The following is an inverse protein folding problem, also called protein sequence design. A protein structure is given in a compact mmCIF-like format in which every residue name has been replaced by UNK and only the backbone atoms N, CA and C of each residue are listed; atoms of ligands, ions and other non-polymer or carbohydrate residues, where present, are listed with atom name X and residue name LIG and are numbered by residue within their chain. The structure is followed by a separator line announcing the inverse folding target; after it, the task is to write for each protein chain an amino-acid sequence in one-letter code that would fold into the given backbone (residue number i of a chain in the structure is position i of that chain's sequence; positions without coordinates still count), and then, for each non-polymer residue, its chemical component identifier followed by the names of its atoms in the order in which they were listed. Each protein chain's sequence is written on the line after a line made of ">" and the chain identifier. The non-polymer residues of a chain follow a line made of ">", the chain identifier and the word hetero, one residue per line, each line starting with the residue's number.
data_IF_486702798300
#
_entry.id   IF_486702798300
#
_cell.length_a   1.000
_cell.length_b   1.000
_cell.length_c   1.000
_cell.angle_alpha   90.00
_cell.angle_beta   90.00
_cell.angle_gamma   90.00
#
_symmetry.space_group_name_H-M   'P 1'
#
loop_
_entity.id
_entity.type
_entity.pdbx_description
1 polymer ?
#
# COMPACT_ATOMS: atom_id res chain seq x y z
N UNK A 1 -23.90 33.49 -10.18
CA UNK A 1 -22.87 33.67 -9.66
C UNK A 1 -22.72 31.59 -9.48
N UNK A 2 -22.35 30.96 -10.46
CA UNK A 2 -22.53 29.43 -10.32
C UNK A 2 -21.07 28.59 -11.00
N UNK A 3 -20.50 29.26 -11.32
CA UNK A 3 -19.34 29.01 -12.37
C UNK A 3 -17.90 28.80 -11.34
N UNK A 4 -18.12 29.44 -10.45
CA UNK A 4 -16.71 29.32 -9.93
C UNK A 4 -16.38 27.67 -8.61
N UNK A 5 -17.32 27.43 -8.53
CA UNK A 5 -18.31 26.49 -7.43
C UNK A 5 -17.44 25.20 -8.92
N UNK A 6 -17.85 25.04 -9.46
CA UNK A 6 -17.87 23.80 -10.73
C UNK A 6 -16.27 24.11 -11.11
N UNK A 7 -15.59 24.93 -11.44
CA UNK A 7 -14.37 24.92 -11.71
C UNK A 7 -13.39 24.42 -10.19
N UNK A 8 -13.77 24.57 -9.33
CA UNK A 8 -13.19 24.63 -8.03
C UNK A 8 -13.97 23.11 -7.76
N UNK A 9 -14.37 22.14 -8.09
CA UNK A 9 -14.64 20.36 -8.00
C UNK A 9 -13.75 19.84 -8.37
N UNK A 10 -13.92 20.28 -10.31
CA UNK A 10 -12.92 19.74 -10.55
C UNK A 10 -11.50 20.01 -10.79
N UNK A 11 -11.02 20.77 -10.48
CA UNK A 11 -9.49 21.03 -9.63
C UNK A 11 -9.49 19.84 -8.23
N UNK A 12 -10.14 19.85 -7.48
CA UNK A 12 -9.78 19.08 -6.95
C UNK A 12 -9.51 17.38 -6.95
N UNK A 13 -10.16 17.02 -7.87
CA UNK A 13 -9.86 16.02 -7.99
C UNK A 13 -8.61 15.39 -8.84
N UNK A 14 -7.97 16.82 -9.49
CA UNK A 14 -7.07 16.74 -10.47
C UNK A 14 -5.63 16.11 -10.32
N UNK A 15 -5.50 16.60 -8.82
CA UNK A 15 -3.94 16.33 -7.95
C UNK A 15 -3.92 15.08 -7.82
N UNK A 16 -4.91 14.43 -7.01
CA UNK A 16 -4.70 13.05 -6.79
C UNK A 16 -4.84 12.15 -8.23
N UNK A 17 -5.61 12.69 -9.30
CA UNK A 17 -4.96 11.96 -10.43
C UNK A 17 -4.22 11.69 -11.00
N UNK A 18 -3.43 12.59 -11.22
CA UNK A 18 -2.50 13.49 -11.88
C UNK A 18 -1.50 12.84 -10.85
N UNK A 19 -1.28 12.67 -9.75
CA UNK A 19 -0.23 11.39 -8.86
C UNK A 19 -0.40 10.43 -9.53
N UNK A 20 -1.51 9.61 -9.86
CA UNK A 20 -1.78 8.72 -9.89
C UNK A 20 -1.18 8.40 -11.32
N UNK A 21 -1.30 9.27 -12.06
CA UNK A 21 -0.81 8.83 -13.80
C UNK A 21 0.56 9.01 -13.86
N UNK A 22 1.39 10.17 -13.26
CA UNK A 22 2.64 9.99 -12.95
C UNK A 22 3.71 9.07 -12.47
N UNK A 23 3.13 8.47 -11.01
CA UNK A 23 3.17 7.20 -10.45
C UNK A 23 3.28 6.18 -11.30
N UNK A 24 2.23 5.59 -11.84
CA UNK A 24 2.32 4.83 -13.07
C UNK A 24 3.10 5.02 -14.58
N UNK A 25 2.99 6.01 -14.37
CA UNK A 25 4.22 6.81 -15.59
C UNK A 25 5.90 6.60 -15.20
N UNK A 26 6.21 6.29 -13.82
CA UNK A 26 7.58 5.90 -13.13
C UNK A 26 8.14 7.19 -12.67
N UNK A 27 7.85 8.44 -12.96
CA UNK A 27 7.71 10.02 -12.63
C UNK A 27 7.25 10.17 -10.85
N UNK A 28 8.36 9.09 -10.27
CA UNK A 28 7.97 9.27 -8.73
C UNK A 28 8.43 10.45 -7.96
N UNK A 29 9.35 11.45 -8.45
CA UNK A 29 9.44 12.46 -7.69
C UNK A 29 8.13 13.61 -8.11
N UNK A 30 7.77 13.43 -9.47
CA UNK A 30 6.56 14.51 -9.53
C UNK A 30 5.55 13.84 -8.74
N UNK A 31 5.08 13.19 -9.01
CA UNK A 31 4.22 12.11 -7.89
C UNK A 31 4.07 12.47 -6.46
N UNK A 32 5.52 12.16 -6.04
CA UNK A 32 5.77 12.42 -4.37
C UNK A 32 5.30 14.25 -4.47
N UNK A 33 5.70 15.14 -5.29
CA UNK A 33 5.30 16.23 -5.21
C UNK A 33 3.59 16.75 -5.44
N UNK A 34 3.47 16.26 -6.28
CA UNK A 34 1.80 16.04 -6.06
C UNK A 34 1.06 15.98 -5.36
N UNK A 35 1.28 14.78 -4.64
CA UNK A 35 0.86 13.90 -3.37
C UNK A 35 1.08 14.98 -2.16
N UNK A 36 2.06 15.20 -1.95
CA UNK A 36 2.73 16.76 -0.63
C UNK A 36 1.63 17.78 -1.20
N UNK A 37 1.24 18.14 -2.25
CA UNK A 37 0.03 19.25 -2.37
C UNK A 37 -1.38 18.79 -2.01
N UNK A 38 -1.60 17.18 -2.38
CA UNK A 38 -2.95 16.66 -2.64
C UNK A 38 -3.32 16.68 -0.88
N UNK A 39 -1.89 16.33 -0.34
CA UNK A 39 -2.47 16.03 1.33
C UNK A 39 -2.72 17.13 1.70
N UNK A 40 -2.16 18.62 1.62
CA UNK A 40 -1.97 19.51 2.31
C UNK A 40 -3.86 19.95 2.34
N UNK A 41 -4.15 19.81 0.70
CA UNK A 41 -5.47 19.86 0.73
C UNK A 41 -6.63 19.14 1.20
N UNK A 42 -6.15 18.31 1.16
CA UNK A 42 -7.14 16.87 1.62
C UNK A 42 -7.11 17.19 3.49
N UNK A 43 -5.88 17.81 4.16
CA UNK A 43 -6.31 18.13 5.55
C UNK A 43 -7.11 19.23 5.66
N UNK A 44 -6.66 20.15 4.97
CA UNK A 44 -7.74 21.69 4.70
C UNK A 44 -9.45 21.09 5.11
N UNK A 45 -9.56 20.43 3.73
CA UNK A 45 -11.10 19.40 3.53
C UNK A 45 -11.78 18.82 4.98
N UNK A 46 -11.12 18.33 5.92
CA UNK A 46 -10.64 17.21 7.44
C UNK A 46 -10.97 15.95 6.56
N UNK A 47 -10.53 15.58 5.13
CA UNK A 47 -10.70 14.24 4.76
C UNK A 47 -10.01 13.03 5.43
N UNK A 48 -8.56 13.98 6.17
CA UNK A 48 -8.24 12.34 7.35
C UNK A 48 -8.87 12.14 9.05
N UNK A 49 -10.23 12.98 8.88
CA UNK A 49 -11.14 12.51 9.93
C UNK A 49 -11.87 11.91 9.20
N UNK A 50 -12.19 10.63 10.25
CA UNK A 50 -14.54 10.75 10.08
C UNK A 50 -15.14 11.30 10.83
N UNK A 51 -15.77 11.63 10.28
CA UNK A 51 -17.60 12.33 10.90
C UNK A 51 -17.32 11.99 12.12
N UNK A 52 -17.64 12.47 13.31
CA UNK A 52 -18.20 11.97 14.76
C UNK A 52 -19.46 11.13 14.77
N UNK A 53 -20.33 11.50 13.77
CA UNK A 53 -21.73 11.06 13.90
C UNK A 53 -21.83 9.43 13.21
N UNK A 54 -20.88 9.46 12.33
CA UNK A 54 -20.41 7.76 12.20
C UNK A 54 -20.07 6.83 13.07
N UNK A 55 -19.71 7.55 14.36
CA UNK A 55 -18.75 6.72 15.33
C UNK A 55 -20.47 6.46 16.38
N UNK A 56 -21.02 7.00 16.13
CA UNK A 56 -22.43 6.54 17.03
C UNK A 56 -23.13 5.32 16.38
N UNK A 57 -23.32 3.82 16.97
CA UNK A 57 -23.19 2.82 16.51
C UNK A 57 -24.63 2.22 16.19
N UNK A 58 -25.83 3.06 15.71
CA UNK A 58 -26.99 3.59 16.15
C UNK A 58 -27.41 3.30 14.41
N UNK A 59 -26.66 4.01 13.61
CA UNK A 59 -26.88 3.98 12.40
C UNK A 59 -25.70 4.17 11.39
N UNK A 60 -24.82 3.71 11.49
CA UNK A 60 -23.88 3.92 9.89
C UNK A 60 -24.48 4.39 8.81
N UNK A 61 -24.41 5.26 7.97
CA UNK A 61 -24.57 5.79 6.86
C UNK A 61 -24.33 4.34 5.79
N UNK A 62 -24.84 4.25 5.26
CA UNK A 62 -24.35 3.37 4.06
C UNK A 62 -23.46 3.91 3.25
N UNK A 63 -22.13 3.82 2.66
CA UNK A 63 -21.41 4.33 1.79
C UNK A 63 -21.58 4.59 0.62
N UNK A 64 -21.65 6.16 -0.10
CA UNK A 64 -22.25 6.62 -1.03
C UNK A 64 -21.27 7.34 -1.67
N UNK A 65 -20.59 6.74 -2.98
CA UNK A 65 -20.00 7.13 -3.46
C UNK A 65 -20.00 9.32 -3.95
N UNK A 66 -21.63 9.04 -4.06
CA UNK A 66 -21.89 10.77 -4.59
C UNK A 66 -21.71 12.03 -3.20
N UNK A 67 -21.95 11.10 -2.45
CA UNK A 67 -21.83 12.11 -0.90
C UNK A 67 -20.65 12.92 -0.96
N UNK A 68 -20.09 14.14 -0.97
CA UNK A 68 -18.84 15.17 -0.66
C UNK A 68 -17.85 14.13 0.28
N UNK A 69 -18.53 13.80 1.51
CA UNK A 69 -17.73 13.05 2.54
C UNK A 69 -17.16 11.90 2.14
N UNK A 70 -17.64 10.82 1.70
CA UNK A 70 -16.99 9.36 1.10
C UNK A 70 -16.35 9.85 0.10
N UNK A 71 -16.58 10.56 -1.51
CA UNK A 71 -15.45 10.85 -1.80
C UNK A 71 -14.12 11.88 -1.47
N UNK A 72 -14.24 12.29 -0.73
CA UNK A 72 -12.81 12.87 0.23
C UNK A 72 -12.17 11.92 0.62
N UNK A 73 -12.87 11.01 1.87
CA UNK A 73 -12.25 10.09 2.37
C UNK A 73 -11.75 9.19 1.28
N UNK A 74 -12.02 8.66 0.50
CA UNK A 74 -11.81 7.90 -0.88
C UNK A 74 -10.49 8.65 -1.56
N UNK A 75 -10.26 9.79 -1.58
CA UNK A 75 -9.06 10.66 -1.87
C UNK A 75 -8.38 10.34 -1.06
N UNK A 76 -8.25 10.60 -0.10
CA UNK A 76 -7.35 10.53 1.26
C UNK A 76 -6.68 8.99 0.94
N UNK A 77 -7.52 8.33 1.22
CA UNK A 77 -7.02 6.54 1.04
C UNK A 77 -6.53 6.50 -0.45
N UNK A 78 -6.03 7.66 -1.23
CA UNK A 78 -5.99 6.80 -2.32
C UNK A 78 -4.38 8.15 -3.13
N UNK A 79 -4.45 8.63 -1.88
CA UNK A 79 -2.93 9.47 -1.40
C UNK A 79 -2.18 8.97 -0.34
N UNK A 80 -3.07 8.62 0.28
CA UNK A 80 -2.14 7.83 1.92
C UNK A 80 -1.60 6.71 1.08
N UNK A 81 -2.21 5.39 0.22
CA UNK A 81 -1.70 4.17 -0.30
C UNK A 81 -0.53 4.95 -1.09
N UNK A 82 -0.48 5.84 -1.93
CA UNK A 82 0.67 6.51 -2.58
C UNK A 82 1.75 7.22 -2.00
N UNK A 83 1.70 7.81 -1.03
CA UNK A 83 2.36 8.40 -0.20
C UNK A 83 3.39 7.34 0.64
N UNK A 84 3.03 6.41 1.24
CA UNK A 84 3.33 5.73 1.75
C UNK A 84 4.18 4.27 1.19
N UNK A 85 3.60 4.20 0.01
CA UNK A 85 4.38 3.55 -1.55
C UNK A 85 5.78 4.41 -1.78
N UNK A 86 5.56 5.63 -2.30
CA UNK A 86 6.68 6.51 -2.24
C UNK A 86 7.75 6.27 -1.60
N UNK A 87 7.00 6.78 -0.20
CA UNK A 87 7.96 6.81 1.16
C UNK A 87 8.61 5.56 1.25
N UNK A 88 8.55 4.47 1.38
CA UNK A 88 9.24 3.36 1.28
C UNK A 88 10.19 2.98 0.21
N UNK A 89 9.96 3.40 -1.09
CA UNK A 89 9.89 3.20 -2.30
C UNK A 89 11.72 4.00 -2.39
N UNK A 90 11.74 5.22 -1.89
CA UNK A 90 12.81 6.36 -1.78
C UNK A 90 13.25 6.55 -0.98
N UNK A 91 12.80 6.12 0.65
CA UNK A 91 13.39 6.45 1.98
C UNK A 91 13.20 7.45 2.25
N UNK A 92 12.51 8.73 1.67
CA UNK A 92 12.03 10.10 1.85
C UNK A 92 10.66 10.10 2.87
N UNK A 93 10.98 11.16 4.06
CA UNK A 93 9.59 10.73 4.87
C UNK A 93 8.04 11.19 3.84
N UNK A 94 7.30 9.98 4.56
CA UNK A 94 5.73 10.34 4.07
C UNK A 94 5.32 11.92 4.29
N UNK A 95 4.22 12.35 3.97
CA UNK A 95 3.67 13.41 3.97
C UNK A 95 2.33 13.85 4.70
N UNK A 96 1.78 12.56 4.57
CA UNK A 96 0.91 12.18 5.57
C UNK A 96 1.04 11.72 7.11
N UNK A 97 1.17 11.98 8.56
CA UNK A 97 1.25 11.65 9.49
C UNK A 97 0.42 10.70 9.96
N UNK A 98 0.37 9.56 10.43
CA UNK A 98 -0.18 9.18 10.90
C UNK A 98 -0.89 9.14 11.95
N UNK A 99 -0.27 9.87 12.84
CA UNK A 99 -0.83 10.80 14.34
C UNK A 99 -1.67 11.48 14.30
N UNK A 100 -1.36 11.84 12.91
CA UNK A 100 -2.61 13.30 12.34
C UNK A 100 -4.10 12.59 11.48
N UNK A 101 -3.84 11.08 11.38
CA UNK A 101 -4.99 10.84 10.66
C UNK A 101 -5.90 9.50 11.84
N UNK A 102 -7.19 9.89 11.33
CA UNK A 102 -8.01 8.79 11.42
C UNK A 102 -7.92 7.50 10.65
N UNK A 103 -7.28 6.37 10.51
CA UNK A 103 -7.21 5.25 10.11
C UNK A 103 -8.01 4.31 10.43
N UNK A 104 -9.10 4.60 10.66
CA UNK A 104 -10.36 3.20 10.71
C UNK A 104 -10.56 3.17 9.62
N UNK A 105 -10.32 1.70 9.25
CA UNK A 105 -11.01 1.36 8.08
C UNK A 105 -12.89 1.25 7.82
N UNK A 106 -13.13 1.09 6.65
CA UNK A 106 -14.38 1.38 6.37
C UNK A 106 -14.90 -0.02 6.77
N UNK A 107 -16.21 0.13 7.62
CA UNK A 107 -17.05 -1.09 7.51
C UNK A 107 -16.94 -2.30 6.58
N UNK A 108 -16.53 -3.54 7.28
CA UNK A 108 -16.74 -4.69 6.59
C UNK A 108 -15.51 -4.56 5.35
N UNK A 109 -14.46 -3.90 5.48
CA UNK A 109 -13.76 -3.60 4.59
C UNK A 109 -12.99 -4.82 3.96
N UNK A 110 -12.17 -5.59 4.54
CA UNK A 110 -11.91 -6.69 4.30
C UNK A 110 -12.67 -7.46 3.13
N UNK A 111 -13.81 -8.03 3.70
CA UNK A 111 -14.93 -8.29 2.64
C UNK A 111 -15.23 -7.69 1.41
N UNK A 112 -15.18 -6.17 1.55
CA UNK A 112 -15.63 -5.98 0.58
C UNK A 112 -14.06 -6.16 -0.39
N UNK A 113 -13.29 -5.75 -0.05
CA UNK A 113 -11.49 -6.18 -0.80
C UNK A 113 -12.28 -7.37 -1.17
N UNK A 114 -12.13 -7.97 -0.80
CA UNK A 114 -12.17 -9.55 -1.31
C UNK A 114 -12.97 -9.64 -2.86
N UNK A 115 -14.34 -8.95 -2.21
CA UNK A 115 -15.34 -9.43 -3.33
C UNK A 115 -15.01 -8.38 -4.58
N UNK A 116 -13.94 -7.16 -4.20
CA UNK A 116 -13.65 -6.31 -5.28
C UNK A 116 -12.71 -7.66 -5.98
N UNK A 117 -11.80 -7.73 -5.56
CA UNK A 117 -10.52 -8.40 -5.83
C UNK A 117 -11.05 -9.79 -6.58
N UNK A 118 -11.95 -10.30 -7.00
CA UNK A 118 -12.59 -11.31 -7.48
C UNK A 118 -13.86 -10.75 -8.61
N UNK A 119 -14.20 -9.20 -8.78
CA UNK A 119 -15.27 -9.00 -9.38
C UNK A 119 -14.37 -8.67 -10.98
N UNK A 120 -14.77 -9.78 -11.92
CA UNK A 120 -14.53 -9.62 -12.97
C UNK A 120 -15.72 -9.16 -14.10
N UNK A 121 -16.41 -7.83 -14.08
CA UNK A 121 -17.12 -7.26 -15.25
C UNK A 121 -18.38 -6.85 -14.71
N UNK A 122 -18.64 -6.84 -13.20
CA UNK A 122 -19.77 -6.04 -12.69
C UNK A 122 -19.85 -4.83 -12.94
N UNK A 123 -20.30 -3.95 -13.19
CA UNK A 123 -20.42 -2.36 -13.19
C UNK A 123 -20.50 -2.00 -11.67
N UNK A 124 -19.69 -1.09 -11.00
CA UNK A 124 -19.67 -0.33 -9.60
C UNK A 124 -21.17 0.49 -9.74
N UNK A 125 -22.06 0.34 -9.09
CA UNK A 125 -23.01 1.29 -8.12
C UNK A 125 -22.44 2.38 -7.20
N UNK A 126 -23.24 3.15 -7.38
CA UNK A 126 -22.65 4.23 -6.50
C UNK A 126 -22.70 4.00 -4.94
N UNK A 127 -22.83 2.67 -4.28
CA UNK A 127 -22.35 2.10 -3.13
C UNK A 127 -21.25 1.36 -3.32
N UNK A 128 -21.00 0.76 -4.26
CA UNK A 128 -19.67 0.23 -4.10
C UNK A 128 -18.29 0.81 -3.84
N UNK A 129 -18.02 0.14 -2.80
CA UNK A 129 -16.65 1.25 -2.55
C UNK A 129 -15.51 1.44 -3.54
N UNK A 130 -14.72 2.80 -3.78
CA UNK A 130 -13.49 2.30 -4.91
C UNK A 130 -12.65 1.37 -4.82
N UNK A 131 -12.35 1.01 -6.17
CA UNK A 131 -11.37 -0.08 -6.69
C UNK A 131 -9.75 0.66 -6.53
N UNK A 132 -9.56 0.57 -5.12
CA UNK A 132 -7.58 1.14 -5.09
C UNK A 132 -6.82 -0.13 -5.40
N UNK A 133 -6.18 0.32 -6.31
CA UNK A 133 -5.15 -0.38 -6.79
C UNK A 133 -4.02 -0.92 -6.04
N UNK A 134 -4.46 -0.50 -4.43
CA UNK A 134 -3.41 -1.16 -3.34
C UNK A 134 -4.76 -1.04 -2.50
N UNK A 135 -4.83 -2.48 -1.75
CA UNK A 135 -4.86 -2.61 -0.25
C UNK A 135 -4.45 -1.77 0.87
N UNK A 136 -5.67 -0.99 1.50
CA UNK A 136 -5.32 -0.15 2.88
C UNK A 136 -4.79 -0.53 3.67
N UNK A 137 -5.16 -1.77 3.89
CA UNK A 137 -4.48 -2.51 5.41
C UNK A 137 -2.54 -2.54 5.01
N UNK A 138 -2.27 -3.04 3.61
CA UNK A 138 -1.03 -2.84 3.43
C UNK A 138 -0.41 -1.96 3.15
N UNK A 139 -0.92 -0.40 2.96
CA UNK A 139 -0.27 0.74 2.70
C UNK A 139 -0.29 1.24 4.10
N UNK A 140 -0.67 0.70 5.08
CA UNK A 140 -0.76 0.93 6.68
C UNK A 140 0.78 0.27 6.95
N UNK A 141 0.83 -0.79 6.42
CA UNK A 141 1.78 -2.03 6.87
C UNK A 141 3.11 -1.21 6.46
N UNK A 142 2.87 -0.57 4.94
CA UNK A 142 3.86 0.12 4.75
C UNK A 142 4.51 1.31 5.85
N UNK A 143 3.87 2.04 6.17
CA UNK A 143 4.04 3.00 7.03
C UNK A 143 4.55 2.65 8.31
N UNK A 144 4.40 1.61 8.93
CA UNK A 144 4.83 1.22 9.78
C UNK A 144 6.21 0.43 9.72
N UNK A 145 6.35 -0.18 8.22
CA UNK A 145 8.06 -0.75 8.23
C UNK A 145 8.85 0.36 8.11
N UNK A 146 8.72 1.66 7.13
CA UNK A 146 9.15 2.82 7.09
C UNK A 146 9.65 3.71 8.44
N UNK A 147 8.45 3.43 9.43
CA UNK A 147 8.74 4.37 10.88
C UNK A 147 9.65 3.50 11.84
N UNK A 148 9.50 1.88 11.67
CA UNK A 148 10.35 0.99 12.41
C UNK A 148 11.44 0.62 11.87
N UNK A 149 11.55 0.61 10.74
CA UNK A 149 12.73 0.33 10.18
C UNK A 149 13.92 1.58 9.59
N UNK A 150 13.32 2.43 8.71
CA UNK A 150 13.79 3.52 8.01
C UNK A 150 13.75 4.80 7.88
N UNK A 151 12.76 5.50 9.37
CA UNK A 151 12.94 6.53 9.83
C UNK A 151 14.12 7.20 10.20
N UNK A 152 14.03 8.12 10.04
CA UNK A 152 15.48 8.70 10.86
C UNK A 152 15.26 8.42 12.45
N UNK A 153 14.28 8.12 12.88
CA UNK A 153 14.28 7.67 14.27
C UNK A 153 14.82 5.97 14.73
N UNK A 154 14.42 5.34 13.11
CA UNK A 154 14.98 4.24 13.61
C UNK A 154 16.38 3.73 12.97
N UNK A 155 17.15 5.32 12.64
CA UNK A 155 18.58 5.03 12.35
C UNK A 155 19.48 5.13 13.67
N UNK A 156 18.96 5.20 14.52
CA UNK A 156 19.54 5.36 15.82
C UNK A 156 19.45 4.25 16.70
N UNK A 157 18.30 2.89 16.12
CA UNK A 157 17.81 2.02 16.95
C UNK A 157 19.52 0.43 16.65
N UNK A 158 19.40 -0.02 17.79
CA UNK A 158 20.55 -1.38 18.15
C UNK A 158 19.78 -2.21 17.12
N UNK A 159 20.85 -3.28 17.16
CA UNK A 159 20.91 -4.34 16.26
C UNK A 159 19.57 -5.35 16.65
N UNK A 160 19.79 -5.41 17.78
CA UNK A 160 18.29 -6.21 18.57
C UNK A 160 17.24 -5.65 18.34
N UNK A 161 16.72 -4.29 18.62
CA UNK A 161 15.26 -3.57 18.38
C UNK A 161 15.25 -3.44 17.20
N UNK A 162 16.11 -3.37 15.73
CA UNK A 162 15.98 -3.61 14.08
C UNK A 162 15.06 -5.27 13.98
N UNK A 163 16.10 -6.73 14.49
CA UNK A 163 15.88 -7.73 14.44
C UNK A 163 14.22 -8.00 15.42
N UNK A 164 13.62 -6.81 16.22
CA UNK A 164 12.51 -6.94 17.15
C UNK A 164 11.38 -6.41 16.24
N UNK A 165 11.95 -5.14 15.45
CA UNK A 165 11.20 -4.15 14.84
C UNK A 165 10.85 -5.54 13.52
N UNK A 166 12.01 -6.24 12.70
CA UNK A 166 11.52 -7.50 11.99
C UNK A 166 10.59 -8.78 12.07
N UNK A 167 10.69 -8.74 13.50
CA UNK A 167 9.44 -10.34 13.99
C UNK A 167 8.64 -9.36 13.82
N UNK A 168 8.31 -8.58 14.58
CA UNK A 168 7.11 -7.86 14.63
C UNK A 168 5.96 -7.71 13.51
N UNK A 169 6.73 -6.93 12.71
CA UNK A 169 6.48 -6.61 11.03
C UNK A 169 6.38 -8.13 10.33
N UNK A 170 6.95 -9.27 10.34
CA UNK A 170 6.52 -10.23 9.41
C UNK A 170 5.60 -10.94 9.93
N UNK A 171 5.10 -10.90 11.34
CA UNK A 171 4.13 -11.76 11.78
C UNK A 171 2.82 -10.87 11.63
N UNK A 172 2.78 -9.34 11.38
CA UNK A 172 1.80 -8.30 11.20
C UNK A 172 1.50 -8.31 9.33
N UNK A 173 2.01 -8.43 9.07
CA UNK A 173 2.61 -8.63 7.15
C UNK A 173 1.25 -10.21 6.89
N UNK A 174 2.08 -11.40 7.99
CA UNK A 174 1.50 -12.72 8.04
C UNK A 174 0.17 -12.62 8.09
N UNK A 175 -0.51 -12.36 9.63
CA UNK A 175 -1.50 -12.06 10.07
C UNK A 175 -2.69 -11.32 8.30
N UNK A 176 -1.90 -10.14 7.77
CA UNK A 176 -2.90 -9.64 6.43
C UNK A 176 -2.77 -10.65 6.04
N UNK A 177 -1.81 -11.09 5.44
CA UNK A 177 -1.60 -12.18 3.95
C UNK A 177 -2.63 -13.19 3.94
N UNK A 178 -3.06 -14.21 5.31
CA UNK A 178 -3.89 -14.86 6.41
C UNK A 178 -5.16 -14.25 6.06
N UNK A 179 -5.41 -13.39 6.21
CA UNK A 179 -6.70 -12.47 5.82
C UNK A 179 -7.13 -12.29 4.52
N UNK A 180 -6.52 -12.66 3.52
CA UNK A 180 -7.04 -12.71 2.25
C UNK A 180 -7.31 -13.99 1.70
N UNK A 181 -8.48 -13.98 1.13
CA UNK A 181 -8.57 -15.08 0.06
C UNK A 181 -7.96 -15.83 -0.64
N UNK A 182 -7.77 -17.32 -0.52
CA UNK A 182 -6.86 -17.99 -0.76
C UNK A 182 -6.59 -18.30 -2.19
N UNK A 183 -7.59 -18.05 -2.89
CA UNK A 183 -7.25 -17.71 -5.03
C UNK A 183 -5.97 -16.46 -4.93
N UNK A 184 -6.37 -15.24 -4.30
CA UNK A 184 -5.74 -13.85 -4.44
C UNK A 184 -4.19 -13.89 -3.64
N UNK A 185 -4.63 -15.08 -2.24
CA UNK A 185 -3.31 -14.62 -1.25
C UNK A 185 -1.60 -14.62 -2.09
N UNK A 186 -0.83 -13.97 -1.95
CA UNK A 186 0.46 -14.27 -2.23
C UNK A 186 1.14 -15.45 -1.30
N UNK A 187 2.05 -16.53 -1.85
CA UNK A 187 2.54 -17.31 -1.33
C UNK A 187 4.07 -16.32 -0.88
N UNK A 188 4.19 -17.71 0.10
CA UNK A 188 5.66 -17.06 0.26
C UNK A 188 7.06 -16.77 -0.02
N UNK A 189 7.25 -17.72 -1.36
CA UNK A 189 7.89 -17.21 -2.64
C UNK A 189 6.82 -17.75 -3.82
N UNK A 190 7.50 -17.19 -4.89
CA UNK A 190 6.25 -17.21 -6.29
C UNK A 190 7.17 -18.73 -7.12
N UNK A 191 6.25 -20.00 -7.19
CA UNK A 191 6.64 -20.66 -8.24
C UNK A 191 5.52 -20.36 -9.51
N UNK A 192 6.58 -20.58 -10.59
CA UNK A 192 6.07 -19.78 -12.14
C UNK A 192 5.38 -21.63 -12.20
N UNK A 193 5.36 -22.52 -11.75
CA UNK A 193 4.78 -23.70 -12.54
C UNK A 193 3.73 -23.92 -11.88
N UNK A 194 2.74 -23.31 -10.47
CA UNK A 194 1.51 -22.87 -10.22
C UNK A 194 0.57 -22.17 -11.02
N UNK A 195 -0.13 -23.25 -11.47
CA UNK A 195 -1.39 -22.61 -12.47
C UNK A 195 -1.77 -21.42 -12.03
N UNK A 196 -1.75 -21.46 -10.68
CA UNK A 196 -2.80 -19.88 -10.14
C UNK A 196 -2.50 -18.66 -10.38
N UNK A 197 -1.03 -19.60 -11.25
CA UNK A 197 -0.57 -17.25 -11.84
C UNK A 197 -1.12 -16.63 -13.25
N UNK A 198 -2.13 -17.45 -14.04
CA UNK A 198 -2.65 -17.79 -14.96
C UNK A 198 -4.18 -16.81 -14.95
N UNK A 199 -4.34 -16.66 -13.72
CA UNK A 199 -6.08 -15.74 -13.66
C UNK A 199 -6.16 -14.74 -13.17
N UNK A 200 -4.85 -14.17 -12.43
CA UNK A 200 -4.89 -13.00 -11.92
C UNK A 200 -5.46 -11.83 -12.73
N UNK A 201 -6.01 -11.52 -12.12
CA UNK A 201 -6.07 -9.34 -13.05
C UNK A 201 -5.10 -8.88 -12.22
N UNK A 202 -4.84 -7.60 -13.17
CA UNK A 202 -4.03 -5.99 -12.41
C UNK A 202 -3.71 -6.35 -11.24
N UNK A 203 -5.15 -6.07 -10.43
CA UNK A 203 -5.21 -5.95 -8.86
C UNK A 203 -4.68 -7.05 -8.47
N UNK A 204 -4.88 -8.43 -8.42
CA UNK A 204 -4.33 -8.91 -7.75
C UNK A 204 -2.80 -9.06 -7.95
N UNK A 205 -2.07 -9.41 -9.32
CA UNK A 205 -0.53 -8.72 -9.67
C UNK A 205 -0.24 -7.91 -9.12
N UNK A 206 -0.55 -6.38 -8.67
CA UNK A 206 -0.42 -5.38 -7.96
C UNK A 206 0.18 -5.48 -6.60
N UNK A 207 -1.13 -6.37 -6.07
CA UNK A 207 -1.15 -6.98 -4.40
C UNK A 207 -0.07 -7.83 -4.22
N UNK A 208 0.23 -8.59 -5.25
CA UNK A 208 1.45 -9.57 -4.70
C UNK A 208 2.93 -9.11 -5.11
N UNK A 209 3.09 -7.90 -5.88
CA UNK A 209 4.21 -6.96 -5.67
C UNK A 209 4.05 -6.56 -5.19
N UNK A 210 3.24 -6.10 -4.56
CA UNK A 210 3.55 -5.13 -3.10
C UNK A 210 3.38 -6.01 -1.67
N UNK A 211 3.50 -7.38 -1.59
CA UNK A 211 3.57 -7.95 -0.45
C UNK A 211 4.90 -8.44 -0.96
N UNK A 212 5.68 -9.05 -1.82
CA UNK A 212 7.04 -9.02 -2.34
C UNK A 212 7.73 -7.90 -1.91
N UNK A 213 7.53 -6.64 -2.09
CA UNK A 213 8.13 -5.68 -2.10
C UNK A 213 8.36 -5.39 -0.23
N UNK A 214 7.26 -5.32 0.28
CA UNK A 214 7.00 -5.35 1.92
C UNK A 214 8.06 -6.29 2.52
N UNK A 215 8.22 -7.63 2.31
CA UNK A 215 9.09 -8.22 2.28
C UNK A 215 10.25 -8.47 2.29
N UNK A 216 10.80 -7.83 1.22
CA UNK A 216 11.98 -7.49 0.68
C UNK A 216 12.76 -6.54 1.76
N UNK A 217 11.74 -5.32 1.94
CA UNK A 217 12.01 -4.16 2.54
C UNK A 217 12.15 -4.19 4.16
N UNK A 218 11.86 -5.50 4.59
CA UNK A 218 11.69 -5.56 6.04
C UNK A 218 12.36 -6.47 6.11
N UNK A 219 13.08 -7.93 5.74
CA UNK A 219 14.64 -8.47 5.53
C UNK A 219 15.73 -7.43 5.30
N UNK A 220 15.82 -6.27 4.19
CA UNK A 220 16.65 -5.29 3.84
C UNK A 220 17.30 -5.06 4.98
N UNK A 221 16.47 -4.29 5.92
CA UNK A 221 16.93 -3.38 7.29
C UNK A 221 17.81 -4.05 8.02
N UNK A 222 18.34 -5.36 7.89
CA UNK A 222 19.56 -6.30 8.70
C UNK A 222 20.73 -6.26 7.98
N UNK A 223 20.83 -5.64 6.39
CA UNK A 223 21.31 -5.46 5.49
C UNK A 223 22.47 -3.51 5.99
N UNK A 224 21.95 -2.81 6.50
CA UNK A 224 21.52 -1.48 6.81
C UNK A 224 22.95 -1.62 8.07
N UNK A 225 22.20 -2.52 9.04
CA UNK A 225 22.55 -2.53 10.67
C UNK A 225 23.54 -3.45 10.71
N UNK A 226 24.14 -3.83 9.89
CA UNK A 226 25.00 -5.03 9.71
C UNK A 226 26.39 -4.20 10.35
N UNK A 227 26.89 -4.02 11.11
CA UNK A 227 28.57 -3.58 11.82
C UNK A 227 28.92 -4.06 11.52
N UNK A 228 30.20 -3.45 11.40
CA UNK A 228 31.68 -4.91 10.80
C UNK A 228 32.61 -3.94 12.34
N UNK A 229 32.01 -5.00 13.37
CA UNK A 229 33.19 -4.78 14.69
C UNK A 229 32.61 -5.80 15.87
N UNK A 230 31.03 -6.41 15.50
CA UNK A 230 30.63 -7.10 16.86
C UNK A 230 30.86 -8.45 16.33
N UNK A 231 31.57 -9.57 17.50
CA UNK A 231 31.66 -11.41 17.22
C UNK A 231 30.83 -11.95 16.10
N UNK A 232 31.37 -12.93 15.73
CA UNK A 232 30.42 -13.75 14.75
C UNK A 232 29.38 -14.90 15.71
N UNK A 233 29.02 -14.60 16.80
CA UNK A 233 28.37 -15.94 17.30
C UNK A 233 26.67 -15.98 16.99
N UNK A 234 26.12 -15.21 16.93
CA UNK A 234 24.54 -15.08 16.74
C UNK A 234 23.90 -14.10 15.68
N UNK A 235 24.64 -13.02 15.42
CA UNK A 235 24.01 -12.31 14.61
C UNK A 235 24.29 -12.54 13.05
N UNK A 236 25.15 -13.46 12.96
CA UNK A 236 25.49 -13.88 11.48
C UNK A 236 24.00 -14.97 10.79
N UNK A 237 23.38 -15.41 11.70
CA UNK A 237 22.59 -16.60 10.87
C UNK A 237 21.17 -15.49 10.53
N UNK A 238 20.61 -14.35 11.43
CA UNK A 238 19.66 -13.79 10.91
C UNK A 238 19.95 -13.22 9.60
N UNK A 239 20.93 -12.83 9.95
CA UNK A 239 21.84 -11.62 8.13
C UNK A 239 21.79 -12.95 7.58
N UNK A 240 22.41 -13.74 7.49
CA UNK A 240 21.84 -15.55 6.46
C UNK A 240 20.73 -15.60 6.38
N UNK A 241 19.69 -15.81 6.60
CA UNK A 241 18.79 -15.72 6.70
C UNK A 241 17.95 -14.97 6.33
N UNK A 242 17.97 -13.60 6.53
CA UNK A 242 17.26 -11.86 5.82
C UNK A 242 17.53 -11.57 4.31
N UNK A 243 19.10 -12.05 4.07
CA UNK A 243 19.47 -12.69 2.10
C UNK A 243 18.97 -13.68 1.80
N UNK A 244 18.57 -14.68 2.42
CA UNK A 244 17.58 -15.64 1.34
C UNK A 244 16.45 -15.01 1.06
N UNK A 245 15.80 -14.33 2.08
CA UNK A 245 14.74 -14.00 2.70
C UNK A 245 14.66 -13.30 0.67
N UNK A 246 15.45 -12.30 1.11
CA UNK A 246 15.05 -10.67 0.03
C UNK A 246 15.51 -11.65 -1.42
N UNK A 247 16.51 -11.70 -1.23
CA UNK A 247 16.35 -12.47 -2.90
C UNK A 247 16.00 -13.89 -3.32
N UNK A 248 14.41 -14.52 -2.39
CA UNK A 248 13.73 -15.28 -2.96
C UNK A 248 12.46 -14.47 -3.26
N UNK A 249 12.17 -12.83 -2.10
CA UNK A 249 11.45 -11.87 -2.65
C UNK A 249 11.43 -11.30 -4.26
N UNK A 250 12.78 -10.99 -4.65
CA UNK A 250 12.94 -10.08 -5.66
C UNK A 250 13.01 -11.20 -7.11
N UNK A 251 13.38 -12.74 -6.70
CA UNK A 251 12.62 -13.60 -7.76
C UNK A 251 11.66 -13.51 -8.15
N UNK A 252 10.68 -13.38 -6.78
CA UNK A 252 9.16 -13.64 -7.24
C UNK A 252 8.75 -12.31 -7.56
N UNK A 253 9.34 -11.25 -7.61
CA UNK A 253 8.88 -9.80 -8.10
C UNK A 253 9.33 -10.14 -9.49
N UNK A 254 10.35 -10.78 -10.19
CA UNK A 254 11.08 -10.76 -11.46
C UNK A 254 10.00 -11.66 -12.53
N UNK A 255 9.72 -13.38 -11.29
CA UNK A 255 8.98 -13.90 -11.90
C UNK A 255 7.55 -13.35 -12.32
N UNK A 256 6.86 -12.85 -11.09
CA UNK A 256 5.39 -12.15 -11.88
C UNK A 256 5.68 -11.12 -12.85
N UNK A 257 6.27 -10.42 -12.85
CA UNK A 257 6.59 -9.33 -14.18
C UNK A 257 6.62 -9.88 -15.51
N UNK A 258 7.63 -11.06 -15.05
CA UNK A 258 7.40 -11.60 -16.79
C UNK A 258 6.29 -12.47 -17.19
N UNK A 259 5.64 -12.63 -16.10
CA UNK A 259 4.72 -14.06 -16.77
C UNK A 259 3.31 -12.16 -17.07
N UNK A 260 3.56 -11.47 -16.23
CA UNK A 260 2.35 -10.56 -17.16
C UNK A 260 2.73 -9.52 -18.06
N UNK A 261 3.65 -9.40 -18.23
CA UNK A 261 4.39 -8.63 -19.73
C UNK A 261 4.72 -9.35 -21.11
N UNK A 262 4.42 -10.88 -20.54
CA UNK A 262 4.41 -12.04 -21.43
C UNK A 262 2.89 -12.36 -22.36
N UNK A 263 1.52 -12.18 -20.68
CA UNK A 263 0.45 -12.03 -21.06
C UNK A 263 0.06 -10.76 -21.73
N UNK A 264 0.58 -9.58 -21.62
CA UNK A 264 0.72 -8.46 -22.02
C UNK A 264 1.27 -8.30 -23.46
N UNK A 265 1.50 -9.34 -24.13
CA UNK A 265 2.33 -9.46 -25.65
C UNK A 265 0.82 -9.74 -26.71
N UNK A 266 -0.14 -10.70 -26.05
CA UNK A 266 -1.24 -10.78 -26.53
C UNK A 266 -3.19 -10.07 -26.41
N UNK A 267 -2.61 -9.39 -25.53
CA UNK A 267 -3.87 -8.53 -24.89
C UNK A 267 -3.34 -6.77 -25.20
N UNK A 268 -3.95 -5.88 -26.13
CA UNK A 268 -3.63 -4.72 -26.50
C UNK A 268 -4.67 -3.72 -25.61
N UNK A 269 -4.04 -3.06 -24.80
CA UNK A 269 -4.84 -2.28 -23.41
C UNK A 269 -4.91 -1.39 -24.36
N UNK A 270 -5.85 -0.30 -24.55
CA UNK A 270 -6.41 1.28 -24.21
C UNK A 270 -6.21 1.56 -25.65
#
# INVERSE_FOLDING_TARGET
>A
MPIQWVLGVHRRQLTPYKAQLQYLSNDIQAAGISISIATRLLYHFGAHTTSAEANSHIHLPLYNKGTLECHLRDLFWLCYSFDKDICLRTGQPSSINDSDCDLSLPFEYGRLQSINTHRDGLEPDDTTPPLFPWDIRLSIIKSEIYQTLYSTKASFKSASEVLEGIRHLDATLEQWRLSLDVDVRPTLYHNPDMSVSKNLNTQGVILRLSYYHCVFMIHQASDRHSFPGLGAGTDSEGILSSVKITATASRSIISLLRIKLLSLKGESYW
#
